data_IF_507477198074
#
_entry.id   IF_507477198074
#
_cell.length_a   1.000
_cell.length_b   1.000
_cell.length_c   1.000
_cell.angle_alpha   90.00
_cell.angle_beta   90.00
_cell.angle_gamma   90.00
#
_symmetry.space_group_name_H-M   'P 1'
#
loop_
_entity.id
_entity.type
_entity.pdbx_description
1 polymer ?
#
# COMPACT_ATOMS: atom_id res chain seq x y z
N UNK A 1 26.62 1.82 7.30
CA UNK A 1 26.57 1.63 6.55
C UNK A 1 26.52 1.73 5.30
N UNK A 2 27.04 1.36 4.25
CA UNK A 2 26.81 1.96 2.70
C UNK A 2 25.73 1.42 1.64
N UNK A 3 25.41 2.53 0.85
CA UNK A 3 24.80 2.30 0.17
C UNK A 3 24.02 1.44 -0.49
N UNK A 4 25.25 0.11 -1.35
CA UNK A 4 25.19 -0.59 -2.19
C UNK A 4 24.72 -1.97 -0.69
N UNK A 5 24.83 -1.60 0.65
CA UNK A 5 24.90 -2.69 1.63
C UNK A 5 23.22 -2.49 1.56
N UNK A 6 22.85 -1.44 2.08
CA UNK A 6 21.21 -1.30 2.22
C UNK A 6 20.34 -1.57 0.70
N UNK A 7 20.52 -1.46 -0.25
CA UNK A 7 20.11 -1.89 -1.71
C UNK A 7 19.72 -3.30 -1.46
N UNK A 8 21.08 -3.88 -1.11
CA UNK A 8 21.42 -5.80 -0.93
C UNK A 8 20.00 -6.33 0.15
N UNK A 9 20.29 -5.46 1.50
CA UNK A 9 19.31 -5.72 2.70
C UNK A 9 17.94 -5.42 2.10
N UNK A 10 17.62 -4.62 1.48
CA UNK A 10 16.40 -3.99 0.78
C UNK A 10 16.04 -4.98 0.00
N UNK A 11 16.39 -5.54 -0.80
CA UNK A 11 16.12 -6.37 -2.18
C UNK A 11 16.05 -8.04 -1.56
N UNK A 12 16.34 -8.20 -0.32
CA UNK A 12 16.68 -9.70 0.51
C UNK A 12 15.35 -9.48 1.26
N UNK A 13 14.77 -8.26 1.54
CA UNK A 13 13.33 -8.25 2.45
C UNK A 13 12.49 -8.36 1.41
N UNK A 14 12.60 -7.65 0.61
CA UNK A 14 11.02 -7.32 -0.74
C UNK A 14 10.58 -8.76 -0.99
N UNK A 15 9.37 -8.89 -0.52
CA UNK A 15 8.58 -10.28 -1.04
C UNK A 15 8.64 -11.25 0.31
N UNK A 16 8.96 -10.76 1.60
CA UNK A 16 9.36 -11.92 2.46
C UNK A 16 7.68 -11.96 3.53
N UNK A 17 7.33 -12.73 3.77
CA UNK A 17 6.01 -13.35 4.47
C UNK A 17 6.52 -12.80 6.15
N UNK A 18 5.55 -11.87 6.53
CA UNK A 18 5.72 -11.50 7.90
C UNK A 18 5.27 -12.74 8.63
N UNK A 19 5.53 -12.61 10.16
CA UNK A 19 4.72 -13.70 10.85
C UNK A 19 3.48 -13.07 11.27
N UNK A 20 2.40 -14.22 12.09
CA UNK A 20 1.31 -13.70 12.21
C UNK A 20 1.22 -13.07 13.40
N UNK A 21 2.32 -12.83 14.05
CA UNK A 21 2.56 -12.06 15.23
C UNK A 21 2.77 -10.73 14.88
N UNK A 22 3.93 -10.33 13.67
CA UNK A 22 4.01 -9.34 13.08
C UNK A 22 2.95 -8.55 12.41
N UNK A 23 1.84 -9.45 11.84
CA UNK A 23 0.98 -8.90 11.31
C UNK A 23 -0.09 -8.32 11.94
N UNK A 24 -0.32 -8.84 12.96
CA UNK A 24 -1.55 -8.70 14.26
C UNK A 24 -0.76 -7.44 14.88
N UNK A 25 0.16 -7.36 15.34
CA UNK A 25 0.77 -5.56 15.88
C UNK A 25 0.77 -4.69 14.79
N UNK A 26 0.80 -4.86 13.71
CA UNK A 26 0.90 -3.81 12.74
C UNK A 26 -0.73 -3.61 11.99
N UNK A 27 -2.00 -4.75 12.33
CA UNK A 27 -3.38 -4.27 11.94
C UNK A 27 -3.85 -3.85 13.73
N UNK A 28 -3.22 -3.91 14.47
CA UNK A 28 -3.87 -3.16 16.27
C UNK A 28 -2.95 -1.99 15.93
N UNK A 29 -1.89 -1.52 15.16
CA UNK A 29 -1.38 -0.62 15.41
C UNK A 29 -1.98 0.99 14.35
N UNK A 30 -2.71 0.38 13.48
CA UNK A 30 -3.20 0.94 12.14
C UNK A 30 -5.13 1.37 12.51
N UNK A 31 -5.51 0.58 13.60
CA UNK A 31 -6.39 0.03 14.32
C UNK A 31 -6.83 1.84 14.96
N UNK A 32 -8.63 2.51 14.27
CA UNK A 32 -8.99 4.04 14.97
C UNK A 32 -8.04 4.80 14.61
N UNK A 33 -7.26 4.71 13.41
CA UNK A 33 -6.12 5.88 13.48
C UNK A 33 -6.70 6.59 12.45
N UNK A 34 -6.47 8.28 12.96
CA UNK A 34 -7.52 8.97 12.27
C UNK A 34 -6.57 9.49 10.89
N UNK A 35 -7.06 9.32 9.33
CA UNK A 35 -6.69 9.85 8.01
C UNK A 35 -6.80 11.11 8.73
N UNK A 36 -5.97 12.16 7.92
CA UNK A 36 -5.80 13.55 7.23
C UNK A 36 -7.09 13.59 6.22
N UNK A 37 -7.50 15.14 6.01
CA UNK A 37 -8.04 15.16 4.98
C UNK A 37 -7.40 15.07 3.36
N UNK A 38 -6.32 15.69 2.99
CA UNK A 38 -5.42 15.28 2.25
C UNK A 38 -5.76 13.63 2.20
N UNK A 39 -5.25 12.48 2.74
CA UNK A 39 -4.97 11.32 2.86
C UNK A 39 -6.60 10.96 2.64
N UNK A 40 -7.47 11.47 2.34
CA UNK A 40 -8.72 10.88 2.23
C UNK A 40 -8.95 11.14 1.08
N UNK A 41 -8.78 12.34 0.70
CA UNK A 41 -9.09 12.84 -1.28
C UNK A 41 -7.88 12.31 -1.94
N UNK A 42 -6.72 11.60 -1.48
CA UNK A 42 -5.69 10.99 -1.86
C UNK A 42 -6.85 9.56 -2.60
N UNK A 43 -7.11 9.00 -1.69
CA UNK A 43 -7.37 7.97 -1.95
C UNK A 43 -8.99 8.03 -2.51
N UNK A 44 -9.99 9.12 -2.64
CA UNK A 44 -10.90 9.32 -3.30
C UNK A 44 -10.30 9.29 -4.53
N UNK A 45 -9.37 10.38 -4.90
CA UNK A 45 -9.07 10.55 -6.11
C UNK A 45 -8.64 8.77 -7.13
N UNK A 46 -8.09 8.57 -6.37
CA UNK A 46 -7.68 7.28 -6.91
C UNK A 46 -8.20 6.00 -6.92
N UNK A 47 -9.44 6.10 -6.11
CA UNK A 47 -10.84 5.24 -6.27
C UNK A 47 -11.71 5.29 -7.97
N UNK A 48 -12.00 7.38 -7.92
CA UNK A 48 -12.28 7.44 -9.14
C UNK A 48 -11.80 6.98 -10.26
N UNK A 49 -10.65 7.20 -9.94
CA UNK A 49 -9.65 6.68 -11.69
C UNK A 49 -9.97 5.36 -11.96
N UNK A 50 -9.48 4.27 -10.79
CA UNK A 50 -9.82 2.80 -10.95
C UNK A 50 -11.12 2.05 -11.35
N UNK A 51 -12.37 3.08 -11.18
CA UNK A 51 -13.69 2.88 -11.87
C UNK A 51 -13.47 3.42 -13.61
N UNK A 52 -13.22 4.52 -13.24
CA UNK A 52 -13.03 4.98 -14.74
C UNK A 52 -12.40 4.34 -15.50
N UNK A 53 -11.23 3.73 -15.21
CA UNK A 53 -10.41 2.27 -16.35
C UNK A 53 -11.18 1.72 -16.41
N UNK A 54 -12.18 0.92 -15.17
CA UNK A 54 -12.89 -0.39 -15.50
C UNK A 54 -14.14 -0.21 -16.38
N UNK A 55 -14.35 1.02 -16.58
CA UNK A 55 -16.01 1.55 -17.49
C UNK A 55 -15.16 1.45 -18.71
N UNK A 56 -13.95 1.64 -19.08
CA UNK A 56 -13.18 2.11 -20.22
C UNK A 56 -13.19 0.96 -20.56
N UNK A 57 -12.68 -0.27 -19.95
CA UNK A 57 -12.30 -1.39 -20.19
C UNK A 57 -13.58 -2.35 -20.74
N UNK A 58 -14.29 -2.19 -19.91
CA UNK A 58 -15.72 -2.73 -20.20
C UNK A 58 -16.38 -1.99 -21.53
N UNK A 59 -16.71 -1.14 -22.05
CA UNK A 59 -17.12 -0.48 -23.21
C UNK A 59 -15.98 -0.88 -23.94
N UNK A 60 -14.76 -1.09 -24.06
CA UNK A 60 -13.89 -1.31 -24.98
C UNK A 60 -13.64 -2.90 -25.50
N UNK A 61 -14.76 -3.92 -24.88
CA UNK A 61 -14.84 -5.14 -24.94
C UNK A 61 -16.37 -5.77 -25.96
#
# INVERSE_FOLDING_TARGET
MNEFTKKKISKTMTGRKKSATHKKHISQSLKNRKLTDEHKENISKSMKLKYMDNQHRVMSK
#
